data_IF_760220235320
#
_entry.id   IF_760220235320
#
_cell.length_a   1.000
_cell.length_b   1.000
_cell.length_c   1.000
_cell.angle_alpha   90.00
_cell.angle_beta   90.00
_cell.angle_gamma   90.00
#
_symmetry.space_group_name_H-M   'P 1'
#
loop_
_entity.id
_entity.type
_entity.pdbx_description
1 polymer ?
#
# COMPACT_ATOMS: atom_id res chain seq x y z
N UNK A 1 -14.11 -8.73 -4.26
CA UNK A 1 -15.57 -8.21 -3.86
C UNK A 1 -15.41 -6.92 -3.61
N UNK A 2 -14.76 -6.00 -3.36
CA UNK A 2 -14.91 -4.33 -3.86
C UNK A 2 -15.15 -3.25 -4.76
N UNK A 3 -15.11 -4.51 -6.32
CA UNK A 3 -15.60 -3.35 -7.79
C UNK A 3 -17.47 -3.80 -7.39
N UNK A 4 -17.72 -5.16 -7.18
CA UNK A 4 -18.96 -5.30 -7.35
C UNK A 4 -19.91 -5.04 -5.94
N UNK A 5 -19.28 -4.54 -4.50
CA UNK A 5 -19.82 -3.71 -3.80
C UNK A 5 -20.21 -2.20 -3.96
N UNK A 6 -19.33 -1.95 -4.72
CA UNK A 6 -19.56 -0.73 -5.00
C UNK A 6 -20.04 -0.15 -6.42
N UNK A 7 -20.73 -1.18 -6.97
CA UNK A 7 -21.23 -1.43 -8.04
C UNK A 7 -23.21 -1.18 -7.87
N UNK A 8 -23.39 -1.84 -6.59
CA UNK A 8 -24.10 -1.95 -5.94
C UNK A 8 -24.34 -0.46 -5.03
N UNK A 9 -23.91 0.38 -5.01
CA UNK A 9 -23.82 1.29 -3.62
C UNK A 9 -25.38 2.25 -4.85
N UNK A 10 -26.09 2.85 -4.64
CA UNK A 10 -27.19 3.85 -4.73
C UNK A 10 -26.73 4.94 -5.43
N UNK A 11 -25.27 5.47 -5.73
CA UNK A 11 -25.14 6.71 -6.02
C UNK A 11 -24.30 6.22 -7.37
N UNK A 12 -24.03 5.05 -7.75
CA UNK A 12 -23.95 4.31 -9.24
C UNK A 12 -25.81 4.08 -9.86
N UNK A 13 -26.30 3.39 -8.87
CA UNK A 13 -27.70 3.50 -9.27
C UNK A 13 -28.27 5.01 -10.11
N UNK A 14 -27.65 6.11 -9.34
CA UNK A 14 -28.59 7.70 -9.51
C UNK A 14 -27.97 7.80 -10.61
N UNK A 15 -26.47 7.43 -10.60
CA UNK A 15 -25.53 7.88 -12.17
C UNK A 15 -26.15 7.21 -13.29
N UNK A 16 -26.52 6.08 -13.22
CA UNK A 16 -27.03 5.33 -14.55
C UNK A 16 -28.59 5.51 -14.69
N UNK A 17 -29.43 6.13 -13.72
CA UNK A 17 -30.65 6.97 -13.73
C UNK A 17 -30.71 7.98 -14.84
N UNK A 18 -29.47 8.99 -14.05
CA UNK A 18 -29.20 10.16 -15.05
C UNK A 18 -28.68 10.09 -16.62
N UNK A 19 -28.67 8.88 -16.89
CA UNK A 19 -28.31 8.50 -18.27
C UNK A 19 -26.90 8.77 -19.00
N UNK A 20 -25.71 8.70 -17.70
CA UNK A 20 -24.42 8.72 -17.86
C UNK A 20 -23.70 7.47 -18.77
N UNK A 21 -22.93 7.73 -19.64
CA UNK A 21 -22.04 7.09 -19.86
C UNK A 21 -21.88 5.83 -19.09
N UNK A 22 -21.68 4.12 -19.52
CA UNK A 22 -21.40 3.36 -18.56
C UNK A 22 -20.17 3.06 -18.42
N UNK A 23 -19.17 3.54 -19.73
CA UNK A 23 -18.00 3.65 -19.68
C UNK A 23 -16.94 4.62 -18.50
N UNK A 24 -18.03 5.64 -18.00
CA UNK A 24 -17.91 6.67 -17.53
C UNK A 24 -18.02 6.94 -16.36
N UNK A 25 -19.16 5.91 -15.90
CA UNK A 25 -19.91 5.44 -14.23
C UNK A 25 -18.31 4.30 -13.97
N UNK A 26 -17.95 3.43 -14.77
CA UNK A 26 -17.27 2.57 -14.65
C UNK A 26 -15.56 3.27 -14.25
N UNK A 27 -15.03 3.82 -15.12
CA UNK A 27 -14.18 4.62 -14.67
C UNK A 27 -14.13 5.62 -13.90
N UNK A 28 -15.00 6.43 -13.86
CA UNK A 28 -14.77 7.50 -12.75
C UNK A 28 -15.31 7.60 -11.52
N UNK A 29 -16.54 6.78 -10.93
CA UNK A 29 -17.32 6.37 -10.15
C UNK A 29 -17.00 5.41 -9.39
N UNK A 30 -17.18 4.03 -10.28
CA UNK A 30 -16.78 2.78 -9.90
C UNK A 30 -15.41 2.30 -9.52
N UNK A 31 -14.31 2.18 -10.47
CA UNK A 31 -13.08 2.38 -10.29
C UNK A 31 -12.26 2.73 -9.34
N UNK A 32 -12.68 3.82 -9.69
CA UNK A 32 -11.93 5.17 -8.19
C UNK A 32 -12.30 4.90 -6.83
N UNK A 33 -13.52 4.39 -6.45
CA UNK A 33 -14.18 4.35 -4.87
C UNK A 33 -13.72 2.98 -4.56
N UNK A 34 -14.17 1.64 -5.47
CA UNK A 34 -13.57 0.22 -5.18
C UNK A 34 -11.70 0.18 -5.39
N UNK A 35 -10.77 1.28 -5.67
CA UNK A 35 -9.43 0.97 -5.46
C UNK A 35 -8.69 1.60 -3.67
N UNK A 36 -9.50 2.50 -3.41
CA UNK A 36 -9.68 2.51 -1.83
C UNK A 36 -8.88 1.78 -0.90
N UNK A 37 -9.92 0.42 -0.46
CA UNK A 37 -9.61 -0.44 0.24
C UNK A 37 -8.09 -1.54 -0.76
N UNK A 38 -8.63 -1.07 -1.74
CA UNK A 38 -7.23 -2.32 -2.34
C UNK A 38 -5.85 -1.84 -2.26
N UNK A 39 -5.85 -0.28 -1.96
CA UNK A 39 -4.54 1.18 -1.58
C UNK A 39 -4.30 0.31 -0.19
N UNK A 40 -5.37 0.15 0.65
CA UNK A 40 -5.05 -0.11 2.29
C UNK A 40 -4.45 -1.55 2.84
N UNK A 41 -4.95 -2.56 1.68
CA UNK A 41 -4.50 -4.07 1.66
C UNK A 41 -2.78 -4.02 1.29
N UNK A 42 -2.97 -3.43 -0.34
CA UNK A 42 -1.30 -3.47 -0.63
C UNK A 42 -0.99 -2.73 0.17
N UNK A 43 -0.89 -1.92 1.53
CA UNK A 43 -0.09 -1.18 2.02
C UNK A 43 0.40 -1.97 3.38
N UNK A 44 -0.34 -2.96 3.75
CA UNK A 44 -0.20 -3.70 4.65
C UNK A 44 0.73 -5.05 4.06
N UNK A 45 -0.01 -5.72 3.32
CA UNK A 45 1.16 -6.57 2.56
C UNK A 45 2.87 -6.18 2.38
N UNK A 46 2.57 -4.68 1.89
CA UNK A 46 4.09 -4.13 1.78
C UNK A 46 5.17 -4.45 3.38
N UNK A 47 4.17 -3.78 4.08
CA UNK A 47 4.72 -3.71 5.69
C UNK A 47 4.99 -5.33 5.82
N UNK A 48 3.70 -6.26 5.88
CA UNK A 48 4.35 -7.73 6.22
C UNK A 48 5.15 -8.56 5.09
N UNK A 49 5.53 -7.89 4.09
CA UNK A 49 6.84 -8.35 2.92
C UNK A 49 7.70 -8.07 3.33
N UNK A 50 8.16 -6.84 4.52
CA UNK A 50 9.78 -6.50 4.71
C UNK A 50 9.75 -7.04 6.37
N UNK A 51 8.56 -7.80 6.75
CA UNK A 51 9.09 -8.60 8.18
C UNK A 51 9.71 -9.86 7.37
N UNK A 52 8.69 -10.53 6.71
CA UNK A 52 8.58 -11.80 5.96
C UNK A 52 10.23 -12.55 5.31
N UNK A 53 10.54 -11.30 4.93
CA UNK A 53 11.72 -11.11 3.93
C UNK A 53 12.97 -11.57 5.01
N UNK A 54 13.11 -10.96 5.93
CA UNK A 54 14.38 -10.93 7.09
C UNK A 54 13.81 -13.09 7.23
N UNK A 55 13.49 -13.32 7.50
CA UNK A 55 13.30 -15.14 7.51
C UNK A 55 13.15 -15.36 6.06
N UNK A 56 12.63 -15.27 5.42
CA UNK A 56 12.76 -15.93 4.01
C UNK A 56 14.47 -15.78 3.86
N UNK A 57 15.21 -14.88 3.87
CA UNK A 57 16.51 -14.72 3.67
C UNK A 57 17.42 -15.45 4.53
N UNK A 58 16.82 -15.29 5.81
CA UNK A 58 17.63 -16.81 6.70
C UNK A 58 17.38 -17.85 6.39
N UNK A 59 16.47 -18.54 6.21
CA UNK A 59 16.02 -19.76 5.74
C UNK A 59 16.49 -20.22 4.49
N UNK A 60 16.85 -19.89 3.56
CA UNK A 60 17.34 -19.76 2.39
C UNK A 60 18.73 -19.29 1.55
N UNK A 61 19.42 -18.59 3.35
CA UNK A 61 21.40 -17.99 2.65
C UNK A 61 20.88 -17.33 1.95
N UNK A 62 19.95 -16.43 1.30
CA UNK A 62 20.39 -15.66 0.28
C UNK A 62 20.71 -13.79 1.22
N UNK A 63 21.78 -13.84 0.03
CA UNK A 63 22.55 -12.43 0.46
C UNK A 63 21.78 -11.31 0.65
N UNK A 64 21.04 -10.67 1.33
CA UNK A 64 20.03 -9.60 1.84
C UNK A 64 20.27 -9.05 2.95
N UNK A 65 19.66 -7.55 2.97
CA UNK A 65 19.52 -6.46 4.38
C UNK A 65 18.79 -7.19 5.74
N UNK A 66 17.60 -8.22 5.50
CA UNK A 66 17.64 -8.86 6.93
C UNK A 66 18.78 -9.60 7.57
N UNK A 67 19.14 -10.58 6.96
CA UNK A 67 19.91 -11.65 7.10
C UNK A 67 21.60 -10.65 7.65
N UNK A 68 21.89 -9.61 7.01
CA UNK A 68 22.79 -8.75 7.60
C UNK A 68 22.32 -8.09 8.19
N UNK A 69 20.79 -7.57 9.05
CA UNK A 69 20.49 -7.09 10.42
C UNK A 69 20.86 -8.70 10.86
N UNK A 70 20.31 -9.32 11.05
CA UNK A 70 20.69 -10.49 12.13
C UNK A 70 21.98 -11.08 12.85
N UNK A 71 22.87 -10.78 11.39
CA UNK A 71 24.74 -10.95 11.68
C UNK A 71 24.66 -9.63 12.61
N UNK A 72 24.20 -8.41 12.39
CA UNK A 72 24.70 -7.38 13.28
C UNK A 72 24.40 -7.38 14.18
N UNK A 73 23.09 -8.06 14.67
CA UNK A 73 22.76 -8.07 16.07
C UNK A 73 23.28 -9.36 16.67
N UNK A 74 24.62 -10.57 15.77
CA UNK A 74 24.57 -11.02 16.38
C UNK A 74 26.30 -11.18 16.97
N UNK A 75 26.88 -10.06 16.06
CA UNK A 75 28.19 -9.36 16.01
C UNK A 75 28.64 -7.97 17.17
N UNK A 76 26.57 -7.42 17.89
CA UNK A 76 26.63 -6.46 18.84
C UNK A 76 27.10 -5.15 17.54
N UNK A 77 27.20 -4.82 16.72
CA UNK A 77 27.81 -3.81 15.59
C UNK A 77 26.33 -3.24 16.09
N UNK A 78 26.32 -2.15 17.09
CA UNK A 78 25.12 -1.08 17.35
C UNK A 78 25.05 0.06 16.31
N UNK A 79 26.01 0.31 15.51
CA UNK A 79 25.99 1.34 14.50
C UNK A 79 25.79 0.84 13.00
N UNK A 80 25.99 -0.24 12.60
CA UNK A 80 25.32 -1.17 11.29
C UNK A 80 23.75 -1.54 11.83
N UNK A 81 23.61 -1.73 12.78
CA UNK A 81 22.32 -1.82 13.35
C UNK A 81 21.49 -0.83 13.06
N UNK A 82 21.70 0.30 13.84
CA UNK A 82 20.96 1.83 14.01
C UNK A 82 21.34 2.30 12.24
N UNK A 83 22.03 2.07 11.44
CA UNK A 83 22.22 3.02 9.98
C UNK A 83 20.59 1.57 8.76
N UNK A 84 20.94 0.02 9.73
CA UNK A 84 19.74 -0.41 8.98
C UNK A 84 18.39 -0.38 9.48
N UNK A 85 18.20 -0.38 10.66
CA UNK A 85 17.25 0.71 10.94
C UNK A 85 16.71 1.78 10.55
N UNK A 86 17.32 2.90 10.37
CA UNK A 86 17.17 4.31 9.58
C UNK A 86 17.09 3.95 7.83
N UNK A 87 17.46 2.95 7.32
CA UNK A 87 17.69 2.89 6.01
C UNK A 87 15.73 2.32 5.68
N UNK A 88 15.35 1.29 6.39
CA UNK A 88 14.19 0.37 6.24
C UNK A 88 12.96 1.29 7.06
N UNK A 89 12.94 2.42 7.87
CA UNK A 89 12.26 3.23 8.53
C UNK A 89 12.28 4.90 7.00
N UNK A 90 13.61 4.87 6.38
CA UNK A 90 13.68 6.03 5.76
C UNK A 90 12.40 5.13 4.22
N UNK A 91 12.95 4.25 4.02
CA UNK A 91 11.94 3.65 3.36
C UNK A 91 10.43 3.08 3.17
N UNK A 92 10.18 2.63 4.64
CA UNK A 92 8.63 2.72 5.00
C UNK A 92 8.26 4.11 4.79
N UNK A 93 8.75 4.89 5.37
CA UNK A 93 8.14 6.43 5.20
C UNK A 93 7.87 7.16 4.27
N UNK A 94 8.64 6.28 3.10
CA UNK A 94 8.80 6.94 1.65
C UNK A 94 7.55 6.23 1.02
N UNK A 95 7.73 5.32 1.27
CA UNK A 95 5.90 3.91 0.80
C UNK A 95 4.56 4.61 1.02
N UNK A 96 4.76 4.83 2.43
CA UNK A 96 3.62 5.40 3.05
C UNK A 96 2.92 6.70 2.25
N UNK A 97 4.25 7.40 2.20
CA UNK A 97 4.64 8.98 1.38
C UNK A 97 3.70 8.64 -0.15
N UNK A 98 4.23 7.75 -0.36
CA UNK A 98 3.77 7.28 -1.72
C UNK A 98 1.99 6.50 -2.34
N UNK A 99 1.87 5.71 -1.10
CA UNK A 99 0.25 5.88 -0.44
C UNK A 99 -0.39 6.60 -0.52
N UNK A 100 -0.25 7.59 0.33
CA UNK A 100 -1.38 9.05 0.66
C UNK A 100 -1.20 9.58 -0.54
N UNK A 101 -0.31 9.93 -1.37
CA UNK A 101 -0.36 10.95 -2.91
C UNK A 101 -1.39 9.91 -3.80
N UNK A 102 -1.23 8.75 -3.84
CA UNK A 102 -2.16 8.05 -4.28
C UNK A 102 -3.71 7.89 -3.91
N UNK A 103 -3.66 8.24 -2.80
CA UNK A 103 -4.78 8.04 -1.75
C UNK A 103 -5.65 9.57 -2.11
N UNK A 104 -4.38 10.48 -2.51
CA UNK A 104 -4.72 11.51 -2.58
C UNK A 104 -5.05 12.44 -4.18
N UNK A 105 -4.69 11.25 -5.01
CA UNK A 105 -5.49 11.39 -6.51
C UNK A 105 -6.21 10.53 -6.68
N UNK A 106 -6.40 9.65 -6.02
CA UNK A 106 -7.86 8.93 -6.32
C UNK A 106 -8.76 9.22 -5.53
N UNK A 107 -8.79 10.20 -4.22
CA UNK A 107 -10.19 10.54 -3.58
C UNK A 107 -10.08 11.92 -3.90
N UNK A 108 -11.22 12.34 -5.02
CA UNK A 108 -11.31 13.57 -5.06
C UNK A 108 -12.71 14.56 -3.79
N UNK A 109 -12.68 13.78 -2.55
CA UNK A 109 -13.49 14.14 -1.81
C UNK A 109 -12.22 14.74 -0.58
N UNK A 110 -11.23 14.72 -0.40
CA UNK A 110 -10.23 15.49 -0.28
C UNK A 110 -10.05 17.28 -0.50
N UNK A 111 -10.90 17.54 -1.73
CA UNK A 111 -11.18 18.60 -2.10
C UNK A 111 -11.81 20.03 -0.56
N UNK A 112 -11.30 19.29 0.52
CA UNK A 112 -11.27 20.95 1.45
C UNK A 112 -11.65 22.21 0.75
N UNK A 113 -13.26 22.90 0.86
CA UNK A 113 -13.21 23.57 0.12
C UNK A 113 -12.36 24.93 0.51
#
# INVERSE_FOLDING_TARGET
SAMLEVLREDYIRTARAKGLMQKLVLSRHALKNAMLPVMTVVGVEFAFLIGGLVVTEQVFNLNGLGLLFVQAVAHRDYTLIQALVMLVAGTFILVNFVMDVMYAWLDPRIRYR
#
